data_IF_594272431535
#
_entry.id   IF_594272431535
#
_cell.length_a   1.000
_cell.length_b   1.000
_cell.length_c   1.000
_cell.angle_alpha   90.00
_cell.angle_beta   90.00
_cell.angle_gamma   90.00
#
_symmetry.space_group_name_H-M   'P 1'
#
loop_
_entity.id
_entity.type
_entity.pdbx_description
1 polymer ?
#
# COMPACT_ATOMS: atom_id res chain seq x y z
N UNK A 1 -1.14 -0.05 7.99
CA UNK A 1 -0.78 0.77 7.14
C UNK A 1 -1.36 2.12 7.21
N UNK A 2 -3.02 2.16 6.76
CA UNK A 2 -2.94 3.33 6.20
C UNK A 2 -3.49 4.56 7.73
N UNK A 3 -3.48 3.69 9.27
CA UNK A 3 -3.77 4.39 10.24
C UNK A 3 -2.23 4.66 10.68
N UNK A 4 -1.10 4.58 10.12
CA UNK A 4 0.11 4.64 10.30
C UNK A 4 0.79 6.17 9.55
N UNK A 5 -0.48 6.30 8.27
CA UNK A 5 -0.16 7.13 7.63
C UNK A 5 -1.02 8.85 7.52
N UNK A 6 -2.33 8.35 8.35
CA UNK A 6 -2.96 9.63 8.47
C UNK A 6 -2.32 9.67 9.98
N UNK A 7 -1.84 9.01 10.76
CA UNK A 7 -1.06 9.57 12.07
C UNK A 7 -0.10 10.77 11.39
N UNK A 8 0.98 10.12 10.52
CA UNK A 8 2.00 10.91 9.81
C UNK A 8 1.63 12.17 9.31
N UNK A 9 0.32 11.97 8.17
CA UNK A 9 0.07 13.39 8.05
C UNK A 9 -0.55 14.65 8.90
N UNK A 10 -1.36 13.85 10.57
CA UNK A 10 -1.65 14.85 11.31
C UNK A 10 -0.75 15.39 11.66
N UNK A 11 0.57 14.69 11.99
CA UNK A 11 2.12 15.59 12.18
C UNK A 11 3.26 16.09 11.66
N UNK A 12 1.91 16.76 10.56
CA UNK A 12 2.57 17.54 9.18
C UNK A 12 3.53 16.80 8.51
N UNK A 13 4.07 15.37 8.27
CA UNK A 13 4.67 14.75 7.75
C UNK A 13 4.48 14.65 6.13
N UNK A 14 4.95 14.40 5.43
CA UNK A 14 5.47 14.27 3.96
C UNK A 14 5.26 12.92 3.93
N UNK A 15 3.86 12.29 3.08
CA UNK A 15 4.06 10.88 2.71
C UNK A 15 4.58 10.48 1.07
N UNK A 16 5.00 9.72 0.39
CA UNK A 16 4.96 9.24 -0.86
C UNK A 16 4.76 8.02 -0.86
N UNK A 17 4.03 7.56 -1.74
CA UNK A 17 3.03 6.38 -2.17
C UNK A 17 2.90 6.26 -3.46
N UNK A 18 3.09 5.22 -3.99
CA UNK A 18 3.19 4.52 -5.28
C UNK A 18 2.44 2.98 -4.93
N UNK A 19 1.41 2.76 -5.70
CA UNK A 19 0.50 1.86 -5.58
C UNK A 19 0.13 1.15 -6.91
N UNK A 20 0.58 0.18 -7.09
CA UNK A 20 0.70 -0.91 -8.41
C UNK A 20 -0.48 -2.11 -8.37
N UNK A 21 -1.52 -2.20 -9.31
CA UNK A 21 -1.84 -3.40 -8.96
C UNK A 21 -1.83 -4.65 -9.63
N UNK A 22 -1.28 -5.51 -9.54
CA UNK A 22 -0.94 -6.89 -9.98
C UNK A 22 -2.13 -8.20 -10.22
N UNK A 23 -1.82 -8.10 -11.66
CA UNK A 23 -2.61 -8.65 -12.37
C UNK A 23 -2.48 -10.23 -12.88
N UNK A 24 -2.96 -11.35 -12.77
CA UNK A 24 -2.60 -12.56 -12.79
C UNK A 24 -3.60 -13.15 -13.93
N UNK A 25 -3.72 -13.29 -15.04
CA UNK A 25 -4.30 -13.44 -15.96
C UNK A 25 -5.19 -12.81 -16.79
N UNK A 26 -6.48 -12.88 -17.05
CA UNK A 26 -6.83 -11.82 -17.97
C UNK A 26 -8.42 -11.55 -17.10
N UNK A 27 -8.04 -11.39 -15.41
CA UNK A 27 -9.07 -11.29 -14.49
C UNK A 27 -8.84 -9.52 -14.35
N UNK A 28 -10.66 -8.77 -14.47
CA UNK A 28 -10.65 -7.57 -14.43
C UNK A 28 -10.40 -7.02 -13.00
N UNK A 29 -10.56 -7.82 -11.47
CA UNK A 29 -9.87 -7.93 -10.43
C UNK A 29 -8.49 -8.09 -10.44
N UNK A 30 -7.46 -7.02 -9.45
CA UNK A 30 -6.04 -7.48 -9.50
C UNK A 30 -5.94 -8.68 -8.45
N UNK A 31 -5.00 -9.56 -8.27
CA UNK A 31 -4.71 -10.21 -7.27
C UNK A 31 -4.04 -9.87 -6.14
N UNK A 32 -3.57 -9.02 -6.46
CA UNK A 32 -3.02 -7.96 -5.24
C UNK A 32 -2.30 -6.73 -5.71
N UNK A 33 -2.09 -6.49 -4.42
CA UNK A 33 -1.55 -4.64 -4.51
C UNK A 33 -0.41 -4.59 -4.02
N UNK A 34 1.02 -4.08 -5.11
CA UNK A 34 2.26 -3.68 -4.69
C UNK A 34 2.10 -2.17 -3.92
N UNK A 35 2.46 -2.61 -2.70
CA UNK A 35 2.17 -0.67 -2.04
C UNK A 35 3.86 -0.27 -1.92
N UNK A 36 4.26 0.74 -2.13
CA UNK A 36 5.72 1.31 -1.99
C UNK A 36 5.74 2.44 -0.93
N UNK A 37 5.59 3.18 0.00
CA UNK A 37 5.23 4.38 0.72
C UNK A 37 7.09 4.65 1.01
N UNK A 38 7.01 6.00 1.70
CA UNK A 38 8.18 6.44 2.59
C UNK A 38 7.42 7.78 3.18
N UNK A 39 7.78 7.82 4.56
CA UNK A 39 7.33 8.60 5.62
C UNK A 39 8.28 9.77 5.43
N UNK A 40 8.67 11.42 5.09
CA UNK A 40 9.48 11.84 5.51
C UNK A 40 10.94 11.99 4.72
N UNK A 41 10.83 11.16 3.62
CA UNK A 41 11.80 11.56 2.93
C UNK A 41 12.81 9.93 3.76
N UNK A 42 12.17 9.20 4.37
CA UNK A 42 12.85 7.92 4.69
C UNK A 42 12.77 6.82 3.96
N UNK A 43 13.29 5.59 4.08
CA UNK A 43 13.92 4.46 3.77
C UNK A 43 12.19 3.93 3.34
N UNK A 44 12.46 3.85 1.80
CA UNK A 44 10.57 3.24 1.69
C UNK A 44 10.78 2.13 1.89
N UNK A 45 9.15 1.73 2.63
CA UNK A 45 8.28 0.23 2.61
C UNK A 45 7.68 -0.31 1.70
N UNK A 46 8.14 -1.51 1.43
CA UNK A 46 7.36 -2.28 0.39
C UNK A 46 6.53 -3.43 0.81
N UNK A 47 4.98 -3.22 0.59
CA UNK A 47 4.20 -3.97 1.26
C UNK A 47 3.40 -4.87 0.28
N UNK A 48 3.18 -5.97 -0.27
CA UNK A 48 2.41 -6.76 -0.71
C UNK A 48 0.36 -7.17 0.03
N UNK A 49 -0.39 -6.92 -0.76
CA UNK A 49 -1.54 -6.72 -0.39
C UNK A 49 -1.91 -7.75 -1.20
N UNK A 50 -2.41 -8.79 -0.82
CA UNK A 50 -3.32 -9.85 -1.49
C UNK A 50 -4.88 -9.45 -2.04
N UNK A 51 -5.46 -9.76 -2.63
CA UNK A 51 -6.98 -9.40 -2.46
C UNK A 51 -7.60 -10.79 -2.99
N UNK A 52 -7.87 -11.31 -1.44
CA UNK A 52 -7.84 -12.37 -1.54
C UNK A 52 -9.89 -12.30 -0.99
N UNK A 53 -10.68 -12.63 -1.14
CA UNK A 53 -12.16 -12.40 -0.72
C UNK A 53 -11.86 -13.41 0.98
N UNK A 54 -12.47 -12.80 1.94
CA UNK A 54 -12.88 -12.56 3.37
C UNK A 54 -11.37 -12.28 4.42
N UNK A 55 -10.19 -11.35 3.79
CA UNK A 55 -9.17 -10.99 4.78
C UNK A 55 -8.57 -12.45 4.85
N UNK A 56 -7.40 -12.20 4.76
CA UNK A 56 -6.01 -13.21 6.07
C UNK A 56 -6.04 -12.96 7.36
N UNK A 57 -7.21 -13.48 8.15
CA UNK A 57 -6.67 -13.39 9.57
C UNK A 57 -4.87 -13.76 10.03
#
# INVERSE_FOLDING_TARGET
MENTWANALKDGKQINVKIEPVYTGGNKRPDSFSVTYSIDGGRPVIKDISNTPGGVK
#
